data_IF_116521207501
#
_entry.id   IF_116521207501
#
_cell.length_a   1.000
_cell.length_b   1.000
_cell.length_c   1.000
_cell.angle_alpha   90.00
_cell.angle_beta   90.00
_cell.angle_gamma   90.00
#
_symmetry.space_group_name_H-M   'P 1'
#
loop_
_entity.id
_entity.type
_entity.pdbx_description
1 polymer ?
#
# COMPACT_ATOMS: atom_id res chain seq x y z
N UNK A 1 -7.50 -6.56 16.69
CA UNK A 1 -9.04 -6.95 16.21
C UNK A 1 -9.27 -6.89 14.38
N UNK A 2 -9.10 -5.77 14.04
CA UNK A 2 -9.39 -5.93 12.45
C UNK A 2 -9.19 -6.61 11.63
N UNK A 3 -7.57 -6.99 11.86
CA UNK A 3 -6.94 -7.69 11.11
C UNK A 3 -7.38 -9.43 11.32
N UNK A 4 -7.77 -9.56 12.81
CA UNK A 4 -8.21 -11.29 12.87
C UNK A 4 -9.74 -11.05 12.20
N UNK A 5 -10.10 -10.08 12.78
CA UNK A 5 -11.82 -10.17 11.80
C UNK A 5 -11.99 -10.55 10.43
N UNK A 6 -11.26 -9.63 9.75
CA UNK A 6 -10.74 -9.39 8.37
C UNK A 6 -10.38 -10.90 7.53
N UNK A 7 -9.09 -11.43 8.38
CA UNK A 7 -8.67 -12.97 7.85
C UNK A 7 -9.76 -14.11 8.83
N UNK A 8 -10.34 -13.78 9.56
CA UNK A 8 -11.58 -15.12 10.55
C UNK A 8 -10.14 -15.78 11.18
N UNK A 9 -9.23 -15.26 11.69
CA UNK A 9 -8.61 -15.96 12.67
C UNK A 9 -8.40 -15.95 14.15
N UNK A 10 -8.10 -16.23 15.04
CA UNK A 10 -8.20 -15.89 16.44
C UNK A 10 -6.25 -16.18 16.50
N UNK A 11 -5.40 -14.49 17.18
CA UNK A 11 -3.92 -14.75 17.22
C UNK A 11 -4.18 -14.64 18.98
N UNK A 12 -3.55 -15.78 19.64
CA UNK A 12 -3.44 -15.93 20.99
C UNK A 12 -2.79 -14.44 21.46
N UNK A 13 -2.98 -14.32 22.44
CA UNK A 13 -2.17 -13.42 23.32
C UNK A 13 -0.49 -13.61 23.26
N UNK A 14 -0.05 -15.03 23.41
CA UNK A 14 1.30 -15.36 23.08
C UNK A 14 2.23 -15.16 22.05
N UNK A 15 1.23 -15.02 20.67
CA UNK A 15 1.91 -14.81 19.72
C UNK A 15 1.60 -13.17 19.29
N UNK A 16 0.22 -12.75 19.14
CA UNK A 16 0.58 -10.98 19.40
C UNK A 16 1.62 -10.18 19.95
N UNK A 17 2.38 -10.89 22.03
CA UNK A 17 3.40 -10.32 21.97
C UNK A 17 4.67 -10.34 21.39
N UNK A 18 4.57 -11.20 19.73
CA UNK A 18 5.72 -11.64 18.67
C UNK A 18 5.81 -10.54 18.10
N UNK A 19 4.37 -10.20 17.70
CA UNK A 19 4.11 -9.28 16.52
C UNK A 19 4.87 -7.64 16.81
N UNK A 20 5.78 -7.29 16.19
CA UNK A 20 6.53 -6.30 16.53
C UNK A 20 6.24 -5.38 15.18
N UNK A 21 6.10 -5.73 13.68
CA UNK A 21 6.51 -5.37 12.75
C UNK A 21 5.08 -6.11 11.46
N UNK A 22 5.06 -5.21 10.87
CA UNK A 22 4.12 -5.40 9.49
C UNK A 22 4.74 -6.89 9.49
N UNK A 23 5.78 -7.30 8.75
CA UNK A 23 6.11 -8.61 8.33
C UNK A 23 5.80 -9.30 9.57
N UNK A 24 6.18 -9.31 10.75
CA UNK A 24 5.53 -10.37 11.73
C UNK A 24 4.39 -10.68 12.11
N UNK A 25 3.50 -9.41 11.23
CA UNK A 25 2.13 -9.81 11.21
C UNK A 25 1.57 -10.62 9.96
N UNK A 26 2.32 -10.22 8.81
CA UNK A 26 2.05 -10.90 7.78
C UNK A 26 2.62 -12.42 7.91
N UNK A 27 3.18 -12.75 8.51
CA UNK A 27 3.89 -14.11 8.86
C UNK A 27 3.15 -14.71 9.93
N UNK A 28 2.79 -13.91 10.42
CA UNK A 28 1.44 -14.46 11.90
C UNK A 28 0.10 -14.88 10.76
N UNK A 29 0.17 -14.15 10.48
CA UNK A 29 -1.70 -14.74 9.81
C UNK A 29 -1.37 -15.40 8.50
N UNK A 30 0.02 -15.47 8.13
CA UNK A 30 -0.13 -16.74 7.01
C UNK A 30 0.10 -18.12 7.28
N UNK A 31 0.85 -17.88 8.71
CA UNK A 31 0.55 -19.35 9.53
C UNK A 31 -0.56 -20.29 9.87
N UNK A 32 -1.34 -19.07 10.43
CA UNK A 32 -3.01 -19.15 10.84
C UNK A 32 -4.13 -19.76 9.76
N UNK A 33 -3.95 -19.41 8.53
CA UNK A 33 -3.80 -19.18 7.28
C UNK A 33 -3.52 -21.05 6.35
N UNK A 34 -2.32 -21.24 6.80
CA UNK A 34 -1.38 -22.20 5.90
C UNK A 34 -1.28 -21.97 4.83
N UNK A 35 -0.76 -20.84 4.32
CA UNK A 35 -0.20 -20.08 3.12
C UNK A 35 1.28 -20.02 3.42
N UNK A 36 1.99 -20.37 2.36
CA UNK A 36 3.74 -20.59 2.26
C UNK A 36 3.65 -20.10 0.92
N UNK A 37 2.56 -19.84 -0.16
CA UNK A 37 3.12 -19.32 -1.59
C UNK A 37 3.06 -17.92 -1.34
N UNK A 38 4.37 -17.39 -2.30
CA UNK A 38 4.82 -16.11 -2.59
C UNK A 38 5.09 -16.06 -3.89
N UNK A 39 4.25 -15.90 -4.67
CA UNK A 39 4.54 -15.78 -5.84
C UNK A 39 4.73 -14.48 -6.82
N UNK A 40 4.00 -13.66 -6.20
CA UNK A 40 3.75 -12.20 -6.29
C UNK A 40 2.89 -11.51 -7.24
N UNK A 41 1.93 -12.52 -7.82
CA UNK A 41 0.95 -12.93 -9.05
C UNK A 41 0.31 -11.62 -9.22
N UNK A 42 -0.32 -11.25 -8.03
CA UNK A 42 -0.97 -9.97 -8.17
C UNK A 42 -0.45 -8.33 -8.21
N UNK A 43 0.56 -8.62 -7.06
CA UNK A 43 1.67 -7.29 -8.02
C UNK A 43 2.02 -7.41 -9.14
N UNK A 44 2.73 -8.35 -10.27
CA UNK A 44 3.45 -8.64 -11.36
C UNK A 44 1.88 -8.43 -12.29
N UNK A 45 0.63 -8.96 -12.26
CA UNK A 45 -0.16 -8.29 -12.85
C UNK A 45 -0.35 -6.90 -12.90
N UNK A 46 -0.48 -5.82 -11.52
CA UNK A 46 -1.05 -4.52 -11.40
C UNK A 46 0.48 -4.33 -12.03
N UNK A 47 1.20 -4.51 -12.44
CA UNK A 47 2.90 -3.08 -12.37
C UNK A 47 2.47 -3.88 -13.78
N UNK A 48 1.93 -4.49 -14.53
CA UNK A 48 1.58 -5.06 -15.63
C UNK A 48 0.82 -3.74 -16.39
N UNK A 49 -0.71 -3.97 -15.62
CA UNK A 49 -1.54 -2.69 -16.13
C UNK A 49 -0.83 -1.35 -15.70
N UNK A 50 -0.40 -1.04 -14.46
CA UNK A 50 0.08 0.35 -14.57
C UNK A 50 1.10 0.52 -15.97
N UNK A 51 2.04 -0.43 -15.85
CA UNK A 51 2.87 0.07 -17.41
C UNK A 51 2.24 0.45 -19.02
N UNK A 52 0.92 -0.13 -19.28
CA UNK A 52 0.16 -0.41 -20.09
C UNK A 52 -0.25 1.26 -19.96
N UNK A 53 -1.07 1.54 -18.71
CA UNK A 53 -1.72 2.93 -18.33
C UNK A 53 -1.06 4.30 -19.06
N UNK A 54 0.68 3.82 -18.73
CA UNK A 54 1.58 4.48 -18.38
C UNK A 54 2.16 5.01 -19.67
N UNK A 55 2.39 4.11 -20.63
CA UNK A 55 2.31 3.81 -22.22
C UNK A 55 1.36 4.58 -22.88
N UNK A 56 -0.06 4.62 -22.47
CA UNK A 56 -1.09 4.50 -23.73
C UNK A 56 -0.70 6.25 -23.12
N UNK A 57 -0.56 6.86 -21.95
CA UNK A 57 -0.27 8.40 -21.56
C UNK A 57 0.55 8.78 -22.29
N UNK A 58 1.66 8.06 -22.83
CA UNK A 58 3.12 8.57 -23.10
C UNK A 58 3.83 9.05 -22.45
N UNK A 59 3.94 8.33 -21.00
CA UNK A 59 4.81 8.78 -20.40
C UNK A 59 6.12 7.89 -20.03
N UNK A 60 6.13 6.62 -20.91
CA UNK A 60 7.27 6.08 -20.77
C UNK A 60 7.33 5.23 -22.54
N UNK A 61 8.13 4.77 -22.54
CA UNK A 61 8.45 3.69 -23.98
C UNK A 61 8.65 2.33 -23.14
N UNK A 62 9.44 2.32 -22.04
CA UNK A 62 9.67 0.83 -21.89
C UNK A 62 8.98 0.92 -20.35
N UNK A 63 8.85 -0.58 -20.15
CA UNK A 63 8.44 -1.06 -18.95
C UNK A 63 9.52 -0.54 -17.97
N UNK A 64 8.46 0.29 -16.65
CA UNK A 64 8.97 0.43 -15.12
C UNK A 64 9.15 -0.77 -14.26
N UNK A 65 10.58 -1.14 -14.05
CA UNK A 65 10.76 -2.10 -13.12
C UNK A 65 10.34 -1.93 -11.53
N UNK A 66 10.64 -2.94 -10.56
CA UNK A 66 9.60 -3.05 -8.98
C UNK A 66 11.14 -1.43 -8.78
N UNK A 67 12.21 -1.43 -8.95
CA UNK A 67 12.90 -0.54 -7.86
C UNK A 67 13.36 0.65 -8.68
N UNK A 68 12.66 0.83 -10.37
CA UNK A 68 12.52 2.36 -10.22
C UNK A 68 11.82 3.29 -9.51
N UNK A 69 12.40 4.54 -10.07
CA UNK A 69 11.74 5.49 -8.88
C UNK A 69 10.67 5.88 -9.40
N UNK A 70 9.53 6.18 -9.07
CA UNK A 70 8.14 6.31 -9.56
C UNK A 70 8.03 8.01 -9.90
N UNK A 71 8.67 8.74 -9.22
CA UNK A 71 8.34 10.10 -9.51
C UNK A 71 8.75 10.97 -10.56
N UNK A 72 9.81 9.92 -11.19
CA UNK A 72 10.62 9.98 -12.79
C UNK A 72 9.82 9.91 -13.74
N UNK A 73 8.01 8.84 -13.54
CA UNK A 73 7.29 8.65 -14.21
C UNK A 73 6.20 9.51 -14.12
N UNK A 74 5.58 9.74 -12.94
CA UNK A 74 4.60 10.03 -12.51
C UNK A 74 5.18 11.28 -11.33
N UNK A 75 4.39 12.78 -11.94
CA UNK A 75 4.09 13.80 -10.85
C UNK A 75 3.07 13.87 -10.47
N UNK A 76 3.60 14.43 -8.89
CA UNK A 76 1.98 13.97 -8.08
C UNK A 76 1.76 16.09 -8.65
N UNK A 77 1.68 16.36 -9.13
CA UNK A 77 1.21 18.20 -9.10
C UNK A 77 0.59 18.13 -10.51
N UNK A 78 0.26 16.87 -11.33
CA UNK A 78 -0.54 17.08 -12.67
C UNK A 78 -2.06 16.05 -12.43
N UNK A 79 -2.76 16.40 -11.57
CA UNK A 79 -4.01 16.01 -11.08
C UNK A 79 -4.61 15.12 -12.33
N UNK A 80 -4.47 15.80 -13.36
CA UNK A 80 -5.54 15.55 -14.73
C UNK A 80 -4.68 14.12 -15.07
N UNK A 81 -3.52 14.21 -14.72
CA UNK A 81 -2.50 12.50 -15.13
C UNK A 81 -2.99 11.26 -14.54
N UNK A 82 -3.18 11.72 -12.92
CA UNK A 82 -3.74 10.66 -12.18
C UNK A 82 -5.05 10.60 -12.65
N UNK A 83 -5.97 11.02 -12.62
CA UNK A 83 -7.09 10.96 -13.00
C UNK A 83 -7.39 9.81 -14.20
N UNK A 84 -6.69 10.50 -15.25
CA UNK A 84 -6.77 9.57 -16.54
C UNK A 84 -5.88 8.66 -16.34
N UNK A 85 -4.65 8.15 -15.51
CA UNK A 85 -4.44 6.39 -15.95
C UNK A 85 -5.52 5.70 -14.71
N UNK A 86 -6.23 6.57 -13.64
CA UNK A 86 -7.06 5.48 -12.81
C UNK A 86 -8.22 5.41 -13.28
N UNK A 87 -8.57 6.32 -14.50
CA UNK A 87 -10.14 5.87 -15.64
C UNK A 87 -9.45 4.19 -16.15
N UNK A 88 -7.93 4.51 -17.03
CA UNK A 88 -7.51 3.38 -17.69
C UNK A 88 -7.77 2.65 -17.14
N UNK A 89 -6.94 2.35 -15.44
CA UNK A 89 -6.76 1.36 -15.35
C UNK A 89 -8.34 0.70 -14.25
N UNK A 90 -9.59 1.61 -13.84
CA UNK A 90 -10.21 1.01 -13.15
C UNK A 90 -9.87 0.84 -11.67
N UNK A 91 -9.08 1.19 -11.32
CA UNK A 91 -8.43 1.49 -9.80
C UNK A 91 -8.08 2.95 -9.41
N UNK A 92 -8.19 2.97 -8.23
CA UNK A 92 -8.16 4.05 -7.19
C UNK A 92 -6.65 4.76 -7.13
N UNK A 93 -6.08 5.27 -7.79
CA UNK A 93 -4.23 5.64 -7.38
C UNK A 93 -4.25 6.70 -6.20
N UNK A 94 -3.36 6.24 -5.28
CA UNK A 94 -3.02 6.41 -3.72
C UNK A 94 -2.25 8.26 -4.13
N UNK A 95 -2.89 8.64 -4.72
CA UNK A 95 -2.13 10.38 -4.79
C UNK A 95 -1.23 10.70 -3.88
N UNK A 96 0.19 10.95 -3.68
CA UNK A 96 0.61 11.14 -2.41
C UNK A 96 0.62 12.73 -1.88
N UNK A 97 0.57 12.62 -0.71
CA UNK A 97 0.35 13.91 -0.18
C UNK A 97 1.20 14.63 0.00
N UNK A 98 1.77 15.88 -1.36
CA UNK A 98 2.75 17.31 -1.12
C UNK A 98 2.42 17.98 0.18
N UNK A 99 2.80 17.92 1.15
CA UNK A 99 3.23 18.73 2.22
C UNK A 99 3.23 20.46 1.22
N UNK A 100 2.19 21.35 0.80
CA UNK A 100 2.28 22.64 0.54
C UNK A 100 2.42 23.23 1.48
N UNK A 101 3.82 24.13 2.12
CA UNK A 101 3.65 25.03 3.48
C UNK A 101 3.16 26.53 2.85
N UNK A 102 3.04 26.46 0.90
CA UNK A 102 2.60 28.21 1.19
C UNK A 102 1.01 28.12 1.05
N UNK A 103 -0.27 27.06 1.22
CA UNK A 103 -1.54 27.12 1.25
C UNK A 103 -2.87 27.04 2.73
N UNK A 104 -1.90 26.88 3.60
CA UNK A 104 -2.80 27.02 4.89
C UNK A 104 -2.80 28.48 6.11
N UNK A 105 -3.68 29.20 5.44
CA UNK A 105 -4.42 29.89 6.28
C UNK A 105 -5.69 29.26 6.97
N UNK A 106 -6.03 28.79 7.89
CA UNK A 106 -7.47 29.23 8.64
C UNK A 106 -8.16 27.84 8.92
N UNK A 107 -7.71 27.33 10.14
CA UNK A 107 -8.37 25.71 10.77
C UNK A 107 -7.81 24.32 10.99
N UNK A 108 -7.66 23.97 12.10
CA UNK A 108 -7.37 22.14 12.16
C UNK A 108 -5.82 22.29 13.14
N UNK A 109 -5.60 22.11 14.19
CA UNK A 109 -4.35 22.11 14.96
C UNK A 109 -3.50 20.49 15.12
N UNK A 110 -3.71 20.09 13.96
CA UNK A 110 -3.13 18.65 13.78
C UNK A 110 -2.62 18.50 12.53
N UNK A 111 -1.97 18.83 11.69
CA UNK A 111 -1.63 18.46 10.60
C UNK A 111 -0.42 17.50 10.22
N UNK A 112 -1.07 16.33 10.54
CA UNK A 112 -0.49 15.24 10.06
C UNK A 112 0.29 15.64 8.99
N UNK A 113 1.71 15.07 9.15
CA UNK A 113 2.72 15.33 8.29
C UNK A 113 3.68 14.06 7.98
N UNK A 114 3.25 13.44 6.36
CA UNK A 114 4.00 12.67 6.11
C UNK A 114 5.00 11.79 6.41
N UNK A 115 5.30 11.18 6.84
CA UNK A 115 6.83 10.31 6.97
C UNK A 115 7.67 9.44 6.13
N UNK A 116 7.71 10.42 4.81
CA UNK A 116 7.93 9.03 3.83
C UNK A 116 8.30 10.88 2.88
N UNK A 117 9.35 10.22 2.22
CA UNK A 117 9.37 11.43 0.60
C UNK A 117 9.22 10.69 -0.44
N UNK A 118 8.18 11.37 -1.23
CA UNK A 118 7.99 10.75 -2.65
C UNK A 118 9.06 10.66 -3.66
N UNK A 119 10.21 11.41 -3.75
CA UNK A 119 11.04 10.79 -4.42
C UNK A 119 11.81 9.69 -3.88
N UNK A 120 12.31 9.16 -3.32
CA UNK A 120 12.46 7.74 -2.69
C UNK A 120 11.46 6.71 -2.77
N UNK A 121 10.38 7.03 -3.50
CA UNK A 121 9.29 5.80 -3.63
C UNK A 121 9.53 4.94 -4.76
N UNK A 122 9.84 3.70 -4.82
CA UNK A 122 9.88 2.63 -5.75
C UNK A 122 8.52 2.52 -6.60
N UNK A 123 8.94 2.22 -8.18
CA UNK A 123 7.44 1.79 -8.37
C UNK A 123 6.95 0.47 -7.51
N UNK A 124 7.69 -0.58 -7.10
CA UNK A 124 7.10 -1.82 -6.31
C UNK A 124 6.47 -1.26 -5.25
N UNK A 125 6.53 -0.27 -4.89
CA UNK A 125 6.33 0.74 -3.45
C UNK A 125 4.73 0.93 -3.62
N UNK A 126 4.81 1.75 -5.19
CA UNK A 126 3.90 2.61 -5.56
C UNK A 126 2.67 1.37 -6.40
N UNK A 127 3.55 0.15 -6.31
CA UNK A 127 1.93 -0.81 -6.79
C UNK A 127 1.76 -1.03 -5.62
N UNK A 128 2.37 -1.20 -4.54
CA UNK A 128 2.13 -2.34 -2.83
C UNK A 128 0.53 -1.37 -2.71
N UNK A 129 0.86 0.12 -2.80
CA UNK A 129 0.19 1.16 -2.58
C UNK A 129 -1.26 0.99 -3.38
N UNK A 130 -1.11 1.09 -4.27
CA UNK A 130 -2.26 0.79 -5.29
C UNK A 130 -3.12 -0.62 -5.12
N UNK A 131 -2.26 -1.67 -4.92
CA UNK A 131 -3.40 -2.80 -4.49
C UNK A 131 -3.65 -2.85 -3.03
N UNK A 132 -3.04 -2.45 -1.86
CA UNK A 132 -4.09 -2.10 -0.57
C UNK A 132 -4.85 -1.01 -1.16
N UNK A 133 -5.32 0.11 -1.45
CA UNK A 133 -5.77 0.68 -1.99
C UNK A 133 -6.96 0.61 -2.54
N UNK A 134 -7.21 -0.97 -3.44
CA UNK A 134 -7.99 -1.39 -3.95
C UNK A 134 -8.29 -2.89 -3.57
N UNK A 135 -7.95 -3.24 -2.56
CA UNK A 135 -7.60 -4.90 -1.91
C UNK A 135 -9.28 -5.00 -1.56
N UNK A 136 -10.19 -4.36 -1.64
CA UNK A 136 -11.62 -4.96 -1.71
C UNK A 136 -12.47 -5.70 -2.95
N UNK A 137 -11.30 -4.88 -4.00
CA UNK A 137 -11.63 -5.21 -5.84
C UNK A 137 -10.93 -5.94 -5.97
N UNK A 138 -9.30 -6.14 -5.53
CA UNK A 138 -8.41 -7.08 -6.09
C UNK A 138 -8.38 -8.25 -5.67
N UNK A 139 -8.98 -8.83 -4.49
CA UNK A 139 -8.74 -9.68 -3.46
C UNK A 139 -9.66 -10.33 -3.21
N UNK A 140 -10.13 -11.27 -3.18
CA UNK A 140 -11.08 -12.18 -2.75
C UNK A 140 -10.60 -12.78 -1.60
N UNK A 141 -11.16 -12.10 -0.21
CA UNK A 141 -10.68 -12.42 1.60
C UNK A 141 -11.65 -13.60 1.57
N UNK A 142 -12.62 -14.64 1.01
CA UNK A 142 -12.58 -15.93 0.97
C UNK A 142 -11.51 -16.75 0.64
N UNK A 143 -10.79 -16.65 -0.07
CA UNK A 143 -9.95 -17.64 -1.17
C UNK A 143 -8.68 -16.76 -1.12
N UNK A 144 -7.91 -15.91 -0.36
CA UNK A 144 -6.20 -16.05 -0.24
C UNK A 144 -5.67 -16.81 -0.24
N UNK A 145 -4.55 -17.24 -1.56
CA UNK A 145 -3.76 -18.08 -1.86
C UNK A 145 -2.29 -17.22 -1.87
N UNK A 146 -2.01 -16.64 -1.68
CA UNK A 146 -0.40 -15.71 -1.59
C UNK A 146 -0.24 -14.58 -0.03
N UNK A 147 1.34 -14.85 0.12
CA UNK A 147 1.64 -14.05 1.33
C UNK A 147 1.52 -12.03 0.55
N UNK A 148 1.37 -12.04 -0.37
CA UNK A 148 1.54 -10.94 -1.03
C UNK A 148 0.37 -10.02 -0.56
N UNK A 149 -0.84 -10.92 -0.60
CA UNK A 149 -2.44 -10.69 -0.78
C UNK A 149 -2.42 -10.29 0.72
N UNK A 150 -2.01 -11.14 1.96
CA UNK A 150 -2.05 -11.01 3.10
C UNK A 150 -1.62 -9.44 3.15
N UNK A 151 0.08 -9.35 2.86
CA UNK A 151 0.40 -8.26 2.69
C UNK A 151 -0.12 -7.12 2.74
N UNK A 152 -0.78 -6.85 1.82
CA UNK A 152 -1.37 -5.45 0.97
C UNK A 152 -2.93 -5.17 1.65
N UNK A 153 -3.72 -6.55 2.19
CA UNK A 153 -4.41 -6.01 2.94
C UNK A 153 -4.27 -5.98 4.51
N UNK A 154 -3.17 -6.22 5.20
CA UNK A 154 -2.50 -5.54 5.98
C UNK A 154 -1.89 -3.96 5.82
N UNK A 155 -1.58 -3.50 4.54
CA UNK A 155 -1.43 -2.14 4.58
C UNK A 155 -2.60 -1.89 4.60
N UNK A 156 -3.56 -2.02 3.49
CA UNK A 156 -5.18 -1.22 3.89
C UNK A 156 -5.46 -1.48 5.35
N UNK A 157 -5.51 -2.50 6.30
CA UNK A 157 -6.40 -2.27 7.21
C UNK A 157 -5.25 -1.28 7.96
N UNK A 158 -3.98 -1.69 7.94
CA UNK A 158 -3.38 -0.48 8.99
C UNK A 158 -3.80 1.10 8.66
N UNK A 159 -3.93 1.72 7.96
CA UNK A 159 -4.49 2.71 6.44
C UNK A 159 -5.76 2.94 7.41
N UNK A 160 -6.49 2.09 6.95
CA UNK A 160 -7.75 2.52 7.54
C UNK A 160 -8.50 2.64 8.63
N UNK A 161 -7.86 2.14 9.82
CA UNK A 161 -7.88 2.24 11.23
C UNK A 161 -6.85 3.44 11.70
N UNK A 162 -5.68 3.81 10.99
CA UNK A 162 -4.84 4.98 11.84
C UNK A 162 -4.86 6.37 10.90
N UNK A 163 -4.97 5.98 9.97
CA UNK A 163 -5.20 7.39 9.04
C UNK A 163 -3.75 7.72 8.64
N UNK A 164 -2.61 7.23 8.29
CA UNK A 164 -1.54 6.87 7.68
C UNK A 164 -1.54 7.20 6.08
N UNK A 165 -0.63 7.47 5.49
CA UNK A 165 -0.54 7.21 4.12
C UNK A 165 -0.20 5.84 3.72
N UNK A 166 -0.36 5.34 2.56
CA UNK A 166 -0.15 3.65 2.31
C UNK A 166 1.55 4.26 1.70
N UNK A 167 2.17 5.09 1.29
CA UNK A 167 3.38 5.00 1.57
C UNK A 167 4.13 4.79 2.45
N UNK A 168 3.87 5.07 3.83
CA UNK A 168 4.52 4.79 5.40
C UNK A 168 4.54 3.27 5.54
N UNK A 169 3.78 2.88 5.28
CA UNK A 169 3.30 0.91 5.81
C UNK A 169 4.22 -0.08 5.01
N UNK A 170 5.55 -0.36 5.47
CA UNK A 170 7.05 -1.12 5.22
C UNK A 170 6.75 -2.22 5.71
N UNK A 171 7.22 -3.30 5.49
CA UNK A 171 7.60 -4.62 6.26
C UNK A 171 8.05 -4.38 7.53
N UNK A 172 9.37 -3.93 7.42
CA UNK A 172 9.94 -3.07 8.57
C UNK A 172 9.21 -2.54 9.75
N UNK A 173 7.99 -1.49 9.42
CA UNK A 173 7.64 -0.61 9.92
C UNK A 173 6.80 -1.39 11.57
N UNK A 174 7.22 -0.86 12.82
CA UNK A 174 7.13 -1.17 13.76
C UNK A 174 5.63 -0.69 13.81
N UNK A 175 4.73 -1.35 14.63
CA UNK A 175 3.29 -0.79 15.04
C UNK A 175 3.09 -0.29 16.58
N UNK A 176 4.73 -0.40 17.37
CA UNK A 176 4.22 0.89 18.66
C UNK A 176 4.87 1.79 18.36
N UNK A 177 6.29 1.77 17.96
CA UNK A 177 7.14 2.80 17.95
C UNK A 177 6.91 3.25 16.42
N UNK A 178 6.56 2.85 15.11
CA UNK A 178 6.41 3.67 13.86
C UNK A 178 4.87 4.33 13.81
N UNK A 179 3.65 3.47 14.06
CA UNK A 179 2.52 3.76 14.27
C UNK A 179 1.96 3.89 15.38
N UNK A 180 2.30 3.83 16.40
CA UNK A 180 1.64 4.02 18.12
C UNK A 180 0.68 3.25 18.84
N UNK A 181 0.71 1.88 17.81
CA UNK A 181 -0.31 1.18 18.40
C UNK A 181 0.04 0.37 19.15
N UNK A 182 -0.63 -0.28 19.93
CA UNK A 182 -0.23 -1.43 20.94
C UNK A 182 -1.77 -2.31 21.03
#
# INVERSE_FOLDING_TARGET
>A
MDIENHFKIQILDSNAAKINTVLDMVNMVAIYLNIETNDLSLKKEMLQIINQALKLEGLINDEISDSDLIFKTLNPLYDELWDSIAQKTDLVLPKPYLSDKNHRKLFSSLVWTPKYEWKKVTAGHFIDAVCARNHKKLIDRKNISDIYEIFVSIIAITVESIGVDYYEVEPEKSFTNDFGID
#
